data_IF_075351130593
#
_entry.id   IF_075351130593
#
_cell.length_a   1.000
_cell.length_b   1.000
_cell.length_c   1.000
_cell.angle_alpha   90.00
_cell.angle_beta   90.00
_cell.angle_gamma   90.00
#
_symmetry.space_group_name_H-M   'P 1'
#
loop_
_entity.id
_entity.type
_entity.pdbx_description
1 polymer ?
#
# COMPACT_ATOMS: atom_id res chain seq x y z
N UNK A 1 25.56 8.69 -3.41
CA UNK A 1 24.95 8.62 -4.65
C UNK A 1 23.96 7.50 -4.78
N UNK A 2 23.00 7.57 -5.24
CA UNK A 2 22.36 6.24 -5.16
C UNK A 2 23.09 5.02 -6.47
N UNK A 3 23.29 3.72 -6.58
CA UNK A 3 23.56 3.12 -7.26
C UNK A 3 22.50 2.51 -8.27
N UNK A 4 22.12 2.89 -9.22
CA UNK A 4 21.04 1.75 -10.23
C UNK A 4 21.20 0.78 -10.20
N UNK A 5 20.51 -0.03 -9.41
CA UNK A 5 20.61 -1.96 -9.52
C UNK A 5 19.76 -2.13 -10.53
N UNK A 6 19.78 -2.99 -11.52
CA UNK A 6 18.64 -3.47 -12.55
C UNK A 6 18.01 -4.77 -12.06
N UNK A 7 16.77 -4.68 -12.64
CA UNK A 7 16.18 -5.42 -12.22
C UNK A 7 16.88 -7.07 -12.53
N UNK A 8 16.15 -7.52 -11.33
CA UNK A 8 16.53 -9.12 -11.25
C UNK A 8 15.06 -9.86 -10.79
N UNK A 9 14.65 -10.13 -11.91
CA UNK A 9 13.37 -11.41 -12.58
C UNK A 9 13.46 -12.64 -11.92
N UNK A 10 14.79 -12.93 -11.56
CA UNK A 10 14.99 -14.09 -10.40
C UNK A 10 13.96 -14.09 -9.33
N UNK A 11 13.80 -13.09 -9.14
CA UNK A 11 13.17 -12.86 -7.08
C UNK A 11 11.88 -12.75 -7.37
N UNK A 12 11.71 -13.15 -8.39
CA UNK A 12 9.75 -13.19 -8.33
C UNK A 12 8.99 -12.80 -9.41
N UNK A 13 8.01 -12.95 -9.33
CA UNK A 13 6.69 -12.39 -10.67
C UNK A 13 6.29 -10.94 -10.46
N UNK A 14 7.46 -9.92 -11.32
CA UNK A 14 6.87 -8.42 -11.58
C UNK A 14 5.88 -8.24 -11.54
N UNK A 15 4.77 -9.04 -11.99
CA UNK A 15 3.38 -8.65 -12.12
C UNK A 15 2.80 -9.07 -11.16
N UNK A 16 3.25 -9.03 -9.98
CA UNK A 16 2.52 -8.75 -8.72
C UNK A 16 3.25 -7.92 -7.87
N UNK A 17 2.32 -7.32 -6.68
CA UNK A 17 3.19 -6.46 -5.67
C UNK A 17 4.41 -6.65 -4.99
N UNK A 18 4.22 -7.98 -4.75
CA UNK A 18 5.33 -8.42 -3.75
C UNK A 18 6.49 -8.80 -4.54
N UNK A 19 6.10 -9.13 -6.04
CA UNK A 19 7.40 -9.62 -6.98
C UNK A 19 7.80 -8.62 -7.60
N UNK A 20 7.41 -7.46 -8.15
CA UNK A 20 7.51 -6.36 -8.18
C UNK A 20 8.75 -5.32 -7.24
N UNK A 21 8.24 -5.41 -5.66
CA UNK A 21 9.29 -5.19 -5.15
C UNK A 21 10.42 -6.20 -5.01
N UNK A 22 10.29 -7.60 -4.81
CA UNK A 22 11.42 -8.14 -4.90
C UNK A 22 12.37 -8.38 -6.31
N UNK A 23 11.89 -7.83 -7.56
CA UNK A 23 12.60 -7.79 -8.79
C UNK A 23 13.16 -6.18 -8.92
N UNK A 24 12.20 -5.47 -8.50
CA UNK A 24 12.95 -3.96 -8.41
C UNK A 24 13.51 -3.02 -6.98
N UNK A 25 13.49 -3.74 -5.72
CA UNK A 25 14.02 -3.41 -4.68
C UNK A 25 13.45 -2.17 -4.34
N UNK A 26 11.92 -2.00 -4.94
CA UNK A 26 10.90 -0.67 -4.51
C UNK A 26 9.88 -0.92 -4.73
N UNK A 27 8.68 -0.49 -4.03
CA UNK A 27 7.39 -0.36 -4.15
C UNK A 27 6.65 -0.11 -5.60
N UNK A 28 5.60 -0.78 -6.09
CA UNK A 28 5.11 -0.69 -7.12
C UNK A 28 4.25 0.83 -7.19
N UNK A 29 4.44 1.64 -8.34
CA UNK A 29 3.65 3.25 -8.20
C UNK A 29 2.45 2.81 -9.15
N UNK A 30 1.35 3.66 -8.73
CA UNK A 30 0.22 3.91 -9.74
C UNK A 30 -0.43 5.25 -10.02
N UNK A 31 -0.97 5.41 -10.63
CA UNK A 31 -1.97 6.34 -10.76
C UNK A 31 -3.29 6.22 -10.38
N UNK A 32 -4.09 6.90 -9.21
CA UNK A 32 -5.44 6.78 -8.92
C UNK A 32 -6.05 7.39 -9.98
N UNK A 33 -7.48 7.11 -9.73
CA UNK A 33 -8.86 8.15 -10.80
C UNK A 33 -8.90 9.12 -10.03
N UNK A 34 -7.84 9.68 -8.83
CA UNK A 34 -8.37 11.03 -8.51
C UNK A 34 -7.07 12.04 -9.12
N UNK A 35 -6.15 10.92 -10.29
CA UNK A 35 -5.51 11.73 -10.86
C UNK A 35 -4.09 11.77 -9.86
N UNK A 36 -3.49 11.49 -8.96
CA UNK A 36 -2.46 11.25 -8.31
C UNK A 36 -1.78 10.11 -8.09
N UNK A 37 -0.22 10.16 -7.79
CA UNK A 37 0.73 9.45 -7.68
C UNK A 37 0.27 8.68 -6.27
N UNK A 38 0.89 7.42 -6.81
CA UNK A 38 0.57 6.66 -5.49
C UNK A 38 1.78 5.36 -5.50
N UNK A 39 2.58 5.63 -4.18
CA UNK A 39 3.34 4.13 -4.07
C UNK A 39 2.32 2.49 -3.15
N UNK A 40 2.48 1.94 -3.15
CA UNK A 40 1.46 0.90 -2.75
C UNK A 40 2.86 -0.06 -1.66
N UNK A 41 2.12 -0.21 -0.64
CA UNK A 41 3.20 -1.25 0.13
C UNK A 41 2.18 -2.22 0.90
N UNK A 42 2.68 -3.70 1.07
CA UNK A 42 1.86 -5.02 1.60
C UNK A 42 1.94 -4.85 3.15
N UNK A 43 0.90 -4.47 3.72
CA UNK A 43 0.58 -4.65 5.05
C UNK A 43 0.38 -6.18 5.92
N UNK A 44 0.02 -5.97 6.89
CA UNK A 44 0.05 -7.05 7.50
C UNK A 44 -0.27 -6.58 9.24
N UNK A 45 -1.98 -7.41 9.57
CA UNK A 45 -2.33 -6.90 11.04
C UNK A 45 -2.95 -8.19 11.73
N UNK A 46 -2.85 -8.77 12.97
CA UNK A 46 -3.31 -9.63 13.77
C UNK A 46 -4.94 -9.21 13.34
N UNK A 47 -5.90 -9.81 13.50
CA UNK A 47 -7.50 -9.78 13.27
C UNK A 47 -8.51 -9.52 14.45
N UNK A 48 -7.85 -10.55 15.21
CA UNK A 48 -8.54 -11.53 16.71
C UNK A 48 -9.29 -12.08 16.27
N UNK A 49 -9.53 -12.78 15.30
CA UNK A 49 -10.28 -13.82 15.05
C UNK A 49 -9.34 -15.23 14.54
N UNK A 50 -9.63 -16.46 15.70
CA UNK A 50 -9.26 -17.40 15.38
C UNK A 50 -9.20 -18.58 14.27
N UNK A 51 -9.81 -18.48 13.34
CA UNK A 51 -9.89 -18.57 12.11
C UNK A 51 -9.57 -18.07 10.71
N UNK A 52 -9.16 -16.52 10.77
CA UNK A 52 -8.09 -16.01 10.37
C UNK A 52 -7.33 -14.99 11.22
N UNK A 53 -6.13 -15.47 11.74
CA UNK A 53 -5.73 -14.81 13.05
C UNK A 53 -4.65 -13.70 11.91
N UNK A 54 -4.41 -13.89 11.04
CA UNK A 54 -4.05 -12.57 10.33
C UNK A 54 -4.33 -11.92 9.04
N UNK A 55 -4.32 -10.55 8.81
CA UNK A 55 -5.44 -9.72 7.68
C UNK A 55 -4.06 -9.47 6.85
N UNK A 56 -4.17 -9.37 5.67
CA UNK A 56 -3.07 -8.01 4.88
C UNK A 56 -4.15 -7.10 4.11
N UNK A 57 -3.88 -6.42 3.52
CA UNK A 57 -4.41 -5.40 3.22
C UNK A 57 -3.16 -4.33 2.68
N UNK A 58 -3.72 -3.65 1.40
CA UNK A 58 -2.73 -2.34 0.65
C UNK A 58 -2.64 -0.88 1.40
N UNK A 59 -1.22 -0.42 1.17
CA UNK A 59 -1.09 0.70 1.90
C UNK A 59 -0.85 1.38 0.93
N UNK A 60 -1.64 2.39 0.58
CA UNK A 60 -1.21 3.29 -0.75
C UNK A 60 -1.00 4.70 -0.20
N UNK A 61 0.47 5.10 -0.39
CA UNK A 61 0.98 6.69 -0.03
C UNK A 61 1.24 7.51 -0.98
N UNK A 62 0.06 8.40 -0.83
CA UNK A 62 -0.47 9.68 -1.69
C UNK A 62 0.76 10.74 -1.87
N UNK A 63 1.32 11.12 -2.86
CA UNK A 63 2.57 11.77 -2.97
C UNK A 63 2.13 12.97 -3.79
N UNK A 64 2.21 13.86 -3.25
CA UNK A 64 2.29 15.33 -3.99
C UNK A 64 2.90 15.61 -5.16
N UNK A 65 2.39 16.58 -5.74
CA UNK A 65 3.30 17.22 -7.21
C UNK A 65 4.42 17.97 -6.81
N UNK A 66 5.51 17.61 -7.21
CA UNK A 66 6.98 18.27 -7.04
C UNK A 66 8.11 17.25 -5.72
N UNK A 67 8.67 18.36 -5.12
CA UNK A 67 9.41 16.93 -4.21
C UNK A 67 8.59 15.91 -3.66
N UNK A 68 9.95 14.93 -2.67
CA UNK A 68 8.87 13.97 -2.50
C UNK A 68 8.40 13.90 -1.29
N UNK A 69 6.78 14.74 -0.77
CA UNK A 69 6.54 15.39 0.12
C UNK A 69 5.30 14.27 0.20
N UNK A 70 4.93 13.11 1.13
CA UNK A 70 3.53 12.69 1.25
C UNK A 70 2.81 13.26 1.49
N UNK A 71 2.04 13.64 0.56
CA UNK A 71 0.25 14.14 0.85
C UNK A 71 -0.99 13.57 1.64
N UNK A 72 -0.42 12.12 1.99
CA UNK A 72 -1.68 11.62 2.46
C UNK A 72 -1.50 10.30 2.20
N UNK A 73 -2.49 9.12 2.42
CA UNK A 73 -2.54 7.56 2.23
C UNK A 73 -3.95 7.52 2.08
N UNK A 74 -4.26 6.36 1.38
CA UNK A 74 -5.64 5.49 1.61
C UNK A 74 -4.99 3.95 2.15
N UNK A 75 -5.74 3.29 2.31
CA UNK A 75 -5.72 1.83 2.50
C UNK A 75 -6.98 1.01 2.30
N UNK A 76 -6.63 -0.29 2.11
CA UNK A 76 -8.15 -0.97 1.70
C UNK A 76 -8.25 -2.09 2.99
N UNK A 77 -9.60 -2.62 3.28
CA UNK A 77 -9.79 -3.79 4.13
C UNK A 77 -8.83 -4.58 4.10
N UNK A 78 -8.78 -5.64 5.05
CA UNK A 78 -8.47 -7.01 4.75
C UNK A 78 -8.97 -7.56 3.39
N UNK A 79 -7.87 -7.55 2.69
CA UNK A 79 -8.24 -8.43 1.18
C UNK A 79 -7.76 -9.73 1.04
N UNK A 80 -6.78 -10.45 2.16
CA UNK A 80 -6.32 -11.60 2.03
C UNK A 80 -5.81 -12.15 3.85
N UNK A 81 -6.16 -13.59 4.26
CA UNK A 81 -6.04 -14.10 5.31
C UNK A 81 -5.23 -14.95 5.25
N UNK A 82 -4.37 -14.97 6.42
CA UNK A 82 -3.40 -15.93 7.03
C UNK A 82 -3.11 -16.69 7.94
N UNK A 83 -2.66 -18.09 7.95
CA UNK A 83 -2.54 -18.57 9.29
C UNK A 83 -0.89 -17.63 10.52
N UNK A 84 -0.41 -17.16 9.98
CA UNK A 84 0.36 -16.09 10.13
C UNK A 84 0.91 -15.31 9.70
N UNK A 85 1.23 -14.30 9.96
CA UNK A 85 1.73 -12.35 9.32
C UNK A 85 2.05 -13.10 7.80
N UNK A 86 3.29 -14.09 7.70
CA UNK A 86 3.81 -14.11 6.57
C UNK A 86 3.26 -14.43 5.39
N UNK A 87 2.24 -15.95 5.83
CA UNK A 87 1.39 -15.88 4.84
C UNK A 87 0.20 -15.14 4.70
N UNK A 88 0.13 -14.17 5.21
CA UNK A 88 -1.62 -13.25 4.96
C UNK A 88 -0.48 -12.20 4.20
N UNK A 89 1.15 -11.79 4.34
CA UNK A 89 1.93 -10.92 3.54
C UNK A 89 2.12 -11.60 2.07
N UNK A 90 2.46 -12.84 1.94
CA UNK A 90 2.46 -13.83 0.73
C UNK A 90 1.42 -13.65 -0.26
N UNK A 91 0.24 -13.83 0.43
CA UNK A 91 -0.79 -13.94 -0.06
C UNK A 91 -1.57 -12.54 -0.49
N UNK A 92 -1.33 -11.62 -0.16
CA UNK A 92 -1.77 -9.82 -0.20
C UNK A 92 -0.48 -9.65 -1.44
N UNK A 93 0.63 -10.03 -1.43
CA UNK A 93 2.05 -10.13 -2.52
C UNK A 93 1.81 -10.81 -3.48
N UNK A 94 0.68 -11.56 -3.75
CA UNK A 94 0.33 -12.08 -4.96
C UNK A 94 -0.33 -11.62 -5.66
N UNK A 95 -1.50 -10.67 -5.17
CA UNK A 95 -2.10 -10.04 -5.93
C UNK A 95 -1.64 -9.13 -7.12
N UNK A 96 -1.93 -9.12 -8.60
CA UNK A 96 -1.77 -8.77 -9.98
C UNK A 96 -1.36 -7.41 -9.21
N UNK A 97 -0.49 -6.75 -10.21
CA UNK A 97 -0.55 -5.08 -10.09
C UNK A 97 -2.24 -4.30 -10.83
N UNK A 98 -2.68 -4.79 -11.49
CA UNK A 98 -3.91 -4.60 -12.16
C UNK A 98 -5.08 -5.01 -10.52
N UNK A 99 -5.06 -5.95 -10.05
CA UNK A 99 -5.77 -5.81 -9.10
C UNK A 99 -5.13 -4.66 -7.76
N UNK A 100 -4.34 -4.60 -7.57
CA UNK A 100 -3.90 -3.62 -6.45
C UNK A 100 -4.16 -2.37 -7.19
N UNK A 101 -4.31 -1.93 -8.25
CA UNK A 101 -4.61 -0.90 -8.93
C UNK A 101 -6.59 -0.40 -8.84
N UNK A 102 -7.03 -2.34 -8.77
CA UNK A 102 -8.46 -2.00 -8.61
C UNK A 102 -8.81 -1.68 -7.28
N UNK A 103 -8.13 -1.98 -6.10
CA UNK A 103 -8.24 -1.82 -4.95
C UNK A 103 -7.93 -0.45 -4.70
N UNK A 104 -7.14 0.44 -5.24
CA UNK A 104 -6.32 1.68 -4.93
C UNK A 104 -7.87 2.27 -5.09
N UNK A 105 -8.32 2.34 -7.02
CA UNK A 105 -9.11 3.25 -7.32
C UNK A 105 -10.57 3.08 -6.00
N UNK A 106 -10.89 1.76 -5.94
CA UNK A 106 -12.04 1.22 -4.60
C UNK A 106 -11.63 2.38 -3.15
N UNK A 107 -10.42 2.44 -2.56
CA UNK A 107 -10.06 3.36 -1.41
C UNK A 107 -10.24 4.60 -1.67
N UNK A 108 -10.04 5.15 -2.63
CA UNK A 108 -9.97 6.69 -3.44
C UNK A 108 -11.85 6.93 -3.56
N UNK A 109 -12.80 5.61 -3.85
CA UNK A 109 -14.02 6.55 -3.86
C UNK A 109 -14.67 6.30 -2.76
N UNK A 110 -14.17 4.83 -2.03
CA UNK A 110 -14.84 5.24 -0.50
C UNK A 110 -14.97 6.05 0.61
N UNK A 111 -13.75 7.53 -0.23
CA UNK A 111 -13.23 8.36 1.33
C UNK A 111 -14.67 9.21 1.06
N UNK A 112 -15.54 9.30 0.69
CA UNK A 112 -16.96 10.13 0.71
C UNK A 112 -17.01 11.03 2.27
N UNK A 113 -15.66 11.38 2.84
CA UNK A 113 -15.90 12.46 3.73
C UNK A 113 -14.64 12.46 4.04
N UNK A 114 -13.18 13.32 3.52
CA UNK A 114 -12.33 13.86 4.61
C UNK A 114 -12.23 14.94 5.69
N UNK A 115 -12.61 14.27 6.80
CA UNK A 115 -13.10 14.85 7.54
C UNK A 115 -11.58 15.08 8.27
N UNK A 116 -11.19 16.37 8.87
CA UNK A 116 -9.73 17.28 8.85
C UNK A 116 -8.41 16.02 8.69
N UNK A 117 -7.23 16.33 8.34
CA UNK A 117 -6.37 15.60 8.09
C UNK A 117 -5.78 15.17 9.26
N UNK A 118 -5.30 13.78 9.59
CA UNK A 118 -4.84 13.72 10.57
C UNK A 118 -3.58 14.65 11.16
N UNK A 119 -2.80 15.22 10.38
CA UNK A 119 -1.40 15.95 10.09
C UNK A 119 -1.77 16.96 10.94
N UNK A 120 -3.36 17.69 10.59
CA UNK A 120 -3.91 19.38 11.30
C UNK A 120 -4.24 18.40 12.85
N UNK A 121 -4.78 17.28 12.79
CA UNK A 121 -5.11 16.67 14.19
C UNK A 121 -3.95 16.77 15.67
N UNK A 122 -2.74 16.12 14.81
CA UNK A 122 -1.48 16.29 15.39
C UNK A 122 -0.94 17.39 15.71
N UNK A 123 -1.20 18.73 14.81
CA UNK A 123 -0.69 20.01 15.00
C UNK A 123 -1.44 20.93 16.47
N UNK A 124 -2.64 20.49 16.57
CA UNK A 124 -3.49 20.93 17.51
C UNK A 124 -3.04 20.28 18.92
N UNK A 125 -2.80 19.10 19.05
CA UNK A 125 -1.76 18.42 20.33
C UNK A 125 -0.91 18.84 20.88
N UNK A 126 0.34 19.08 19.65
CA UNK A 126 1.43 20.03 19.86
C UNK A 126 1.61 21.23 20.61
N UNK A 127 0.36 22.16 20.50
CA UNK A 127 0.14 23.31 20.88
C UNK A 127 -0.52 23.43 22.12
N UNK A 128 -1.43 22.57 22.72
CA UNK A 128 -1.73 22.52 24.32
C UNK A 128 -0.89 22.03 25.03
#
# INVERSE_FOLDING_TARGET
MGQFLPADHAKGDANTVGGYAAVHSRPPAFEGSDGASYSVEVMTDATGDAAKPYGGFLLFVKWAAGDPVAAGHVETGYLKFGATEDKARVAVGAMTLNEARGELDRAIAGRSDPGRPWWEVMRDENTS
#
